data_IF_526096783667
#
_entry.id   IF_526096783667
#
_cell.length_a   1.000
_cell.length_b   1.000
_cell.length_c   1.000
_cell.angle_alpha   90.00
_cell.angle_beta   90.00
_cell.angle_gamma   90.00
#
_symmetry.space_group_name_H-M   'P 1'
#
loop_
_entity.id
_entity.type
_entity.pdbx_description
1 polymer ?
#
# COMPACT_ATOMS: atom_id res chain seq x y z
N UNK A 1 17.05 29.84 -4.69
CA UNK A 1 15.24 29.70 -4.73
C UNK A 1 15.41 29.04 -6.04
N UNK A 2 16.04 28.25 -6.95
CA UNK A 2 15.62 27.33 -7.62
C UNK A 2 15.35 25.84 -7.69
N UNK A 3 16.03 25.17 -6.16
CA UNK A 3 15.63 24.22 -5.61
C UNK A 3 14.34 23.77 -5.18
N UNK A 4 13.66 24.75 -5.01
CA UNK A 4 12.33 24.59 -4.26
C UNK A 4 11.27 24.66 -4.92
N UNK A 5 11.16 24.98 -6.02
CA UNK A 5 10.02 25.41 -7.31
C UNK A 5 9.98 24.00 -7.32
N UNK A 6 10.66 23.02 -8.19
CA UNK A 6 10.31 21.51 -8.50
C UNK A 6 9.91 20.85 -7.61
N UNK A 7 9.98 21.11 -5.95
CA UNK A 7 9.86 20.21 -4.70
C UNK A 7 8.14 19.99 -4.64
N UNK A 8 7.64 22.05 -5.04
CA UNK A 8 6.91 22.06 -4.97
C UNK A 8 6.12 21.67 -5.94
N UNK A 9 6.26 21.45 -7.45
CA UNK A 9 5.60 21.23 -8.23
C UNK A 9 5.13 19.62 -8.35
N UNK A 10 5.88 18.81 -7.73
CA UNK A 10 6.03 17.28 -7.23
C UNK A 10 5.03 17.31 -6.38
N UNK A 11 5.34 18.18 -5.19
CA UNK A 11 3.86 17.69 -4.25
C UNK A 11 2.97 18.12 -4.37
N UNK A 12 2.32 19.31 -4.98
CA UNK A 12 1.31 19.71 -5.47
C UNK A 12 -0.07 18.82 -5.78
N UNK A 13 0.75 17.77 -6.64
CA UNK A 13 -0.77 17.06 -7.21
C UNK A 13 -0.94 15.85 -6.18
N UNK A 14 0.17 15.59 -5.16
CA UNK A 14 -0.21 15.20 -3.89
C UNK A 14 -0.99 15.83 -2.89
N UNK A 15 -0.87 16.74 -2.62
CA UNK A 15 -1.94 17.40 -1.93
C UNK A 15 -3.08 17.68 -2.35
N UNK A 16 -3.59 17.61 -3.69
CA UNK A 16 -4.71 18.15 -4.38
C UNK A 16 -5.41 17.03 -4.29
N UNK A 17 -4.94 15.82 -4.72
CA UNK A 17 -5.44 14.14 -4.59
C UNK A 17 -6.21 13.99 -3.04
N UNK A 18 -5.14 14.66 -2.05
CA UNK A 18 -5.37 14.35 -0.81
C UNK A 18 -6.51 15.18 -0.62
N UNK A 19 -6.70 16.67 -0.76
CA UNK A 19 -7.53 17.62 -0.71
C UNK A 19 -8.89 16.86 -1.06
N UNK A 20 -8.87 16.47 -2.06
CA UNK A 20 -10.34 16.16 -3.28
C UNK A 20 -10.51 14.71 -2.74
N UNK A 21 -9.90 13.81 -2.03
CA UNK A 21 -10.48 12.88 -1.37
C UNK A 21 -11.11 13.27 0.02
N UNK A 22 -10.50 14.03 0.90
CA UNK A 22 -10.39 14.18 2.23
C UNK A 22 -11.77 15.51 2.50
N UNK A 23 -11.76 16.67 1.39
CA UNK A 23 -12.32 17.63 1.92
C UNK A 23 -13.40 17.81 0.90
N UNK A 24 -13.45 17.45 -0.14
CA UNK A 24 -14.24 17.38 -1.16
C UNK A 24 -15.14 15.77 -1.50
N UNK A 25 -14.47 14.67 -0.75
CA UNK A 25 -14.95 13.67 -0.63
C UNK A 25 -15.32 13.18 -2.31
N UNK A 26 -14.78 13.52 -2.84
CA UNK A 26 -14.59 13.16 -4.41
C UNK A 26 -14.23 11.61 -4.64
N UNK A 27 -14.94 10.36 -4.95
CA UNK A 27 -14.72 8.99 -5.53
C UNK A 27 -12.56 9.29 -5.92
N UNK A 28 -12.24 7.94 -5.45
CA UNK A 28 -10.78 7.80 -5.53
C UNK A 28 -10.51 8.20 -6.65
N UNK A 29 -11.63 7.32 -7.78
CA UNK A 29 -10.63 6.86 -9.48
C UNK A 29 -10.90 8.32 -10.28
N UNK A 30 -11.76 9.15 -9.86
CA UNK A 30 -12.13 10.62 -10.13
C UNK A 30 -10.93 11.88 -9.72
N UNK A 31 -10.60 11.32 -8.87
CA UNK A 31 -9.40 11.90 -8.20
C UNK A 31 -8.00 11.74 -8.64
N UNK A 32 -7.80 10.86 -8.74
CA UNK A 32 -6.65 9.79 -9.56
C UNK A 32 -6.70 10.64 -11.08
N UNK A 33 -7.76 10.53 -11.31
CA UNK A 33 -8.04 10.87 -12.77
C UNK A 33 -7.66 12.47 -12.95
N UNK A 34 -8.19 12.68 -12.52
CA UNK A 34 -8.13 15.07 -12.00
C UNK A 34 -6.42 15.01 -11.91
N UNK A 35 -5.75 14.44 -10.97
CA UNK A 35 -4.57 14.46 -10.59
C UNK A 35 -3.60 14.28 -11.67
N UNK A 36 -4.33 13.06 -12.03
CA UNK A 36 -3.61 12.68 -13.61
C UNK A 36 -3.32 13.83 -14.74
N UNK A 37 -4.36 14.56 -14.98
CA UNK A 37 -4.72 15.89 -15.54
C UNK A 37 -3.29 16.71 -15.41
N UNK A 38 -3.69 17.32 -14.01
CA UNK A 38 -2.70 18.49 -13.62
C UNK A 38 -1.62 17.95 -13.42
N UNK A 39 -0.82 16.44 -13.33
CA UNK A 39 0.63 16.31 -13.74
C UNK A 39 1.34 16.34 -14.92
N UNK A 40 0.53 15.91 -15.77
CA UNK A 40 0.27 16.19 -17.41
C UNK A 40 0.86 17.37 -17.45
N UNK A 41 -0.66 18.52 -17.55
CA UNK A 41 -0.24 19.46 -17.01
C UNK A 41 0.68 20.62 -16.99
N UNK A 42 1.40 20.24 -15.91
CA UNK A 42 2.79 20.45 -14.91
C UNK A 42 4.03 20.17 -16.07
N UNK A 43 3.73 18.54 -15.95
CA UNK A 43 5.10 18.37 -16.89
C UNK A 43 5.41 18.90 -18.45
N UNK A 44 3.99 19.21 -19.27
CA UNK A 44 3.79 19.67 -20.27
C UNK A 44 4.13 21.20 -20.69
N UNK A 45 3.64 22.12 -19.39
CA UNK A 45 3.54 23.52 -19.44
C UNK A 45 4.75 24.05 -18.77
N UNK A 46 5.06 23.37 -17.69
CA UNK A 46 6.20 23.67 -16.65
C UNK A 46 7.53 23.10 -16.93
N UNK A 47 7.58 22.08 -17.36
CA UNK A 47 8.85 21.38 -17.17
C UNK A 47 9.22 21.19 -19.31
N UNK A 48 7.93 21.39 -19.90
CA UNK A 48 8.27 21.98 -21.34
C UNK A 48 8.49 19.93 -22.06
N UNK A 49 7.96 19.22 -21.69
CA UNK A 49 7.78 18.00 -22.04
C UNK A 49 7.25 17.44 -23.22
N UNK A 50 7.68 17.01 -24.31
CA UNK A 50 6.89 17.14 -25.37
C UNK A 50 5.64 15.99 -25.72
N UNK A 51 4.82 16.60 -26.05
CA UNK A 51 3.47 15.75 -26.29
C UNK A 51 4.06 14.16 -26.42
N UNK A 52 4.35 13.70 -27.33
CA UNK A 52 4.86 12.38 -27.62
C UNK A 52 5.61 11.54 -26.38
N UNK A 53 6.30 12.42 -25.46
CA UNK A 53 6.75 11.36 -24.21
C UNK A 53 6.44 11.79 -23.00
N UNK A 54 5.48 12.73 -23.09
CA UNK A 54 4.17 12.53 -22.00
C UNK A 54 2.69 11.38 -22.48
N UNK A 55 2.45 10.85 -24.31
CA UNK A 55 1.59 9.96 -24.18
C UNK A 55 2.36 8.66 -23.76
N UNK A 56 4.07 8.46 -24.38
CA UNK A 56 4.95 7.69 -24.19
C UNK A 56 4.60 7.39 -22.27
N UNK A 57 5.03 7.40 -21.60
CA UNK A 57 5.02 7.97 -20.04
C UNK A 57 3.54 7.37 -19.51
N UNK A 58 2.48 7.66 -20.29
CA UNK A 58 0.87 7.38 -20.12
C UNK A 58 0.95 5.76 -20.17
N UNK A 59 1.17 5.48 -21.49
CA UNK A 59 1.00 4.35 -22.43
C UNK A 59 1.79 3.42 -21.22
N UNK A 60 2.81 3.31 -21.01
CA UNK A 60 3.72 3.07 -19.61
C UNK A 60 3.21 2.70 -18.65
N UNK A 61 3.11 3.54 -18.01
CA UNK A 61 2.27 3.57 -17.02
C UNK A 61 1.55 3.04 -17.13
N UNK A 62 0.03 2.45 -17.97
CA UNK A 62 -1.19 1.79 -18.12
C UNK A 62 -0.19 0.41 -18.16
N UNK A 63 0.31 -0.46 -18.53
CA UNK A 63 0.82 -1.24 -19.32
C UNK A 63 1.60 -1.49 -17.81
N UNK A 64 2.23 -1.15 -17.10
CA UNK A 64 3.04 -1.61 -16.06
C UNK A 64 2.01 -1.26 -15.00
N UNK A 65 0.68 -0.56 -14.99
CA UNK A 65 -0.39 -0.94 -13.98
C UNK A 65 -1.22 -1.98 -14.21
N UNK A 66 -1.04 -2.77 -15.53
CA UNK A 66 -1.79 -3.91 -15.89
C UNK A 66 -1.27 -5.19 -16.14
N UNK A 67 0.69 -5.17 -15.99
CA UNK A 67 1.38 -6.33 -15.90
C UNK A 67 2.90 -5.52 -15.15
N UNK A 68 2.90 -5.94 -14.19
CA UNK A 68 2.43 -7.42 -13.27
C UNK A 68 1.61 -6.78 -12.35
N UNK A 69 1.18 -5.79 -12.03
CA UNK A 69 0.68 -5.15 -10.68
C UNK A 69 -0.65 -5.89 -10.92
N UNK A 70 -2.11 -5.69 -11.69
CA UNK A 70 -3.00 -6.13 -11.54
C UNK A 70 -3.24 -7.53 -11.90
N UNK A 71 -2.22 -8.66 -12.07
CA UNK A 71 -1.72 -10.04 -12.01
C UNK A 71 -1.94 -10.14 -10.33
N UNK A 72 -0.49 -9.09 -9.75
CA UNK A 72 -0.25 -10.13 -8.53
C UNK A 72 -1.90 -9.69 -7.45
N UNK A 73 -2.51 -8.62 -7.27
CA UNK A 73 -3.98 -8.23 -6.76
C UNK A 73 -4.64 -9.44 -7.42
N UNK A 74 -4.72 -9.73 -8.59
CA UNK A 74 -5.85 -11.15 -8.92
C UNK A 74 -5.37 -12.58 -8.57
N UNK A 75 -3.83 -12.62 -8.70
CA UNK A 75 -3.78 -13.87 -7.43
C UNK A 75 -4.00 -14.00 -6.27
N UNK A 76 -3.34 -12.71 -5.15
CA UNK A 76 -3.45 -12.48 -3.96
C UNK A 76 -5.25 -12.78 -3.69
N UNK A 77 -6.15 -11.72 -4.00
CA UNK A 77 -7.56 -11.98 -4.34
C UNK A 77 -7.97 -13.39 -4.28
N UNK A 78 -7.40 -14.25 -5.45
CA UNK A 78 -7.51 -15.26 -5.44
C UNK A 78 -7.41 -16.38 -4.63
N UNK A 79 -6.28 -16.51 -4.14
CA UNK A 79 -5.89 -16.99 -3.01
C UNK A 79 -6.67 -17.09 -1.45
N UNK A 80 -6.95 -15.30 -1.14
CA UNK A 80 -7.51 -15.48 -0.17
C UNK A 80 -8.86 -16.04 -0.05
N UNK A 81 -9.84 -15.72 -1.62
CA UNK A 81 -10.85 -16.54 -0.84
C UNK A 81 -10.78 -18.24 -1.45
N UNK A 82 -9.75 -18.58 -1.96
CA UNK A 82 -9.89 -20.45 -1.69
C UNK A 82 -9.48 -20.35 0.13
N UNK A 83 -8.46 -19.71 0.24
CA UNK A 83 -8.57 -19.88 1.75
C UNK A 83 -9.64 -19.93 2.74
N UNK A 84 -10.56 -18.70 2.27
CA UNK A 84 -12.19 -18.77 3.25
C UNK A 84 -12.72 -19.79 2.90
N UNK A 85 -13.22 -20.29 1.48
CA UNK A 85 -13.75 -21.66 1.47
C UNK A 85 -12.95 -22.48 1.43
N UNK A 86 -12.05 -22.88 1.93
CA UNK A 86 -11.38 -24.18 2.71
C UNK A 86 -11.44 -23.97 4.02
N UNK A 87 -11.98 -23.16 4.59
CA UNK A 87 -11.45 -22.62 6.10
C UNK A 87 -10.60 -22.41 6.93
N UNK A 88 -9.13 -22.66 5.41
CA UNK A 88 -7.78 -22.29 6.00
C UNK A 88 -8.02 -21.10 7.28
N UNK A 89 -8.20 -20.25 6.81
CA UNK A 89 -8.48 -19.06 8.13
C UNK A 89 -8.79 -18.80 9.22
N UNK A 90 -10.05 -19.72 9.59
CA UNK A 90 -10.67 -20.33 10.92
C UNK A 90 -9.52 -21.36 11.42
N UNK A 91 -8.67 -22.13 10.46
CA UNK A 91 -7.70 -22.97 11.46
C UNK A 91 -6.50 -22.19 12.01
N UNK A 92 -6.08 -20.93 11.06
CA UNK A 92 -4.73 -20.12 11.66
C UNK A 92 -5.59 -19.30 12.63
N UNK A 93 -6.87 -18.83 12.62
CA UNK A 93 -7.26 -17.72 13.79
C UNK A 93 -7.26 -18.88 14.78
N UNK A 94 -7.41 -19.77 14.92
CA UNK A 94 -7.67 -20.73 16.27
C UNK A 94 -6.22 -20.86 16.54
N UNK A 95 -4.98 -21.29 15.37
CA UNK A 95 -4.06 -21.17 16.25
C UNK A 95 -3.51 -20.03 16.75
N UNK A 96 -3.39 -18.83 16.18
CA UNK A 96 -3.47 -17.92 16.40
C UNK A 96 -3.80 -17.66 18.08
N UNK A 97 -5.28 -17.30 18.61
CA UNK A 97 -6.01 -17.56 19.45
C UNK A 97 -4.97 -18.35 20.44
N UNK A 98 -5.04 -19.55 20.41
CA UNK A 98 -4.53 -20.59 21.07
C UNK A 98 -2.90 -20.54 21.64
N UNK A 99 -2.27 -19.80 20.64
CA UNK A 99 -0.67 -19.17 21.74
C UNK A 99 -0.41 -18.63 22.75
N UNK A 100 -1.51 -17.65 23.29
CA UNK A 100 -2.06 -17.28 24.26
C UNK A 100 -3.21 -16.55 24.77
N UNK A 101 -3.41 -16.17 25.60
CA UNK A 101 -4.63 -15.81 26.42
C UNK A 101 -4.46 -14.47 26.86
N UNK A 102 -3.20 -13.95 26.58
CA UNK A 102 -3.23 -12.25 27.14
C UNK A 102 -2.87 -11.32 25.70
N UNK A 103 -4.06 -10.47 25.84
CA UNK A 103 -4.85 -10.02 24.93
C UNK A 103 -4.24 -8.79 23.89
N UNK A 104 -3.04 -8.26 25.04
CA UNK A 104 -1.92 -7.13 24.31
C UNK A 104 -1.49 -8.96 23.60
N UNK A 105 -0.55 -9.33 23.99
CA UNK A 105 0.22 -10.74 22.94
C UNK A 105 -0.45 -10.89 21.59
N UNK A 106 -1.91 -11.22 21.63
CA UNK A 106 -2.60 -11.71 20.98
C UNK A 106 -2.88 -10.45 19.79
N UNK A 107 -2.87 -9.47 20.27
CA UNK A 107 -2.97 -8.04 19.35
C UNK A 107 -2.08 -8.06 18.35
N UNK A 108 -0.15 -8.87 19.27
CA UNK A 108 0.78 -8.26 18.07
C UNK A 108 1.05 -9.51 17.31
N UNK A 109 0.67 -11.05 17.74
CA UNK A 109 0.30 -11.91 16.94
C UNK A 109 -1.11 -11.67 15.44
N UNK A 110 -1.26 -10.92 15.87
CA UNK A 110 -2.38 -11.05 14.78
C UNK A 110 -2.56 -9.70 14.40
N UNK A 111 -1.83 -8.61 14.60
CA UNK A 111 -2.04 -7.26 13.43
C UNK A 111 -0.54 -7.21 12.88
N UNK A 112 0.41 -7.35 14.14
CA UNK A 112 1.81 -7.09 13.71
C UNK A 112 2.27 -8.64 12.85
N UNK A 113 2.35 -9.82 13.31
CA UNK A 113 3.00 -11.02 12.57
C UNK A 113 2.56 -11.82 11.50
N UNK A 114 0.73 -11.48 11.88
CA UNK A 114 -0.12 -12.30 10.97
C UNK A 114 -0.32 -11.28 9.54
N UNK A 115 -0.24 -10.09 10.01
CA UNK A 115 -0.58 -9.38 9.57
C UNK A 115 0.08 -8.64 8.32
N UNK A 116 1.65 -8.36 9.14
CA UNK A 116 2.94 -7.97 8.21
C UNK A 116 3.21 -9.38 7.25
N UNK A 117 3.05 -10.67 7.84
CA UNK A 117 2.69 -11.69 6.72
C UNK A 117 1.81 -11.92 5.34
N UNK A 118 0.68 -11.03 5.77
CA UNK A 118 -0.32 -11.02 4.47
C UNK A 118 0.15 -9.91 3.97
N UNK A 119 0.63 -8.89 4.51
CA UNK A 119 1.20 -7.45 3.75
C UNK A 119 2.12 -8.19 2.85
N UNK A 120 3.41 -8.76 3.24
CA UNK A 120 4.34 -9.05 2.18
C UNK A 120 3.73 -9.97 1.10
N UNK A 121 2.81 -11.21 1.45
CA UNK A 121 2.18 -11.91 0.37
C UNK A 121 0.98 -11.07 -0.29
N UNK A 122 0.21 -10.41 0.09
CA UNK A 122 -0.88 -9.84 -0.98
C UNK A 122 -1.03 -8.34 -0.84
N UNK A 123 -0.72 -8.03 0.02
CA UNK A 123 -0.82 -6.26 0.23
C UNK A 123 -2.12 -5.71 0.02
N UNK A 124 -2.57 -4.56 -0.54
CA UNK A 124 -3.92 -4.19 -0.77
C UNK A 124 -4.98 -4.20 0.36
N UNK A 125 -4.41 -3.82 1.42
CA UNK A 125 -5.45 -3.66 2.38
C UNK A 125 -6.17 -5.38 2.90
N UNK A 126 -5.47 -6.09 2.84
CA UNK A 126 -5.76 -7.81 3.39
C UNK A 126 -5.22 -7.89 4.48
N UNK A 127 -3.60 -7.29 4.51
CA UNK A 127 -3.23 -7.11 5.66
C UNK A 127 -3.85 -6.56 7.01
N UNK A 128 -4.86 -5.48 6.86
CA UNK A 128 -5.80 -4.83 8.14
C UNK A 128 -6.99 -5.37 8.27
N UNK A 129 -7.82 -5.66 7.10
CA UNK A 129 -9.17 -6.46 7.20
C UNK A 129 -9.05 -7.47 7.84
N UNK A 130 -8.29 -8.73 7.49
CA UNK A 130 -8.30 -10.37 8.33
C UNK A 130 -8.09 -10.02 9.42
N UNK A 131 -6.89 -9.68 9.71
CA UNK A 131 -6.73 -9.14 11.19
C UNK A 131 -7.42 -8.48 12.15
N UNK A 132 -8.17 -7.33 11.64
CA UNK A 132 -9.67 -6.84 12.10
C UNK A 132 -10.09 -7.57 12.59
N UNK A 133 -10.99 -8.17 11.31
CA UNK A 133 -12.13 -9.34 11.79
C UNK A 133 -11.15 -10.78 12.45
N UNK A 134 -10.17 -10.85 12.68
CA UNK A 134 -10.03 -11.93 13.78
C UNK A 134 -10.07 -11.18 14.90
N UNK A 135 -9.05 -9.80 15.14
CA UNK A 135 -9.64 -9.07 16.39
C UNK A 135 -10.89 -9.12 17.09
N UNK A 136 -11.83 -8.76 15.72
CA UNK A 136 -13.26 -8.50 16.22
C UNK A 136 -13.93 -10.26 16.77
N UNK A 137 -13.64 -11.26 15.92
CA UNK A 137 -14.19 -12.26 16.05
C UNK A 137 -13.54 -12.50 18.20
N UNK A 138 -12.60 -12.42 17.90
CA UNK A 138 -11.97 -12.59 19.74
C UNK A 138 -12.60 -11.56 20.82
N UNK A 139 -13.71 -10.77 20.41
CA UNK A 139 -14.03 -9.66 21.45
C UNK A 139 -13.50 -8.32 21.70
N UNK A 140 -12.34 -8.28 20.53
CA UNK A 140 -11.76 -6.47 20.66
C UNK A 140 -12.72 -5.78 20.37
N UNK A 141 -12.69 -4.05 20.84
CA UNK A 141 -13.03 -3.15 20.75
C UNK A 141 -13.08 -3.07 19.24
N UNK A 142 -14.06 -2.62 18.56
CA UNK A 142 -13.63 -2.53 16.69
C UNK A 142 -12.61 -0.96 16.58
N UNK A 143 -12.91 0.06 17.45
CA UNK A 143 -11.72 1.47 17.24
C UNK A 143 -9.95 0.58 17.23
N UNK A 144 -10.45 -0.06 18.69
CA UNK A 144 -8.86 -1.03 19.58
C UNK A 144 -8.36 -1.72 17.87
N UNK A 145 -9.13 -2.59 17.61
CA UNK A 145 -8.76 -3.25 16.48
C UNK A 145 -8.25 -2.91 14.88
N UNK A 146 -9.01 -1.82 14.62
CA UNK A 146 -9.05 -1.19 13.65
C UNK A 146 -7.64 0.09 13.75
N UNK A 147 -7.30 0.41 15.14
CA UNK A 147 -6.11 1.26 15.12
C UNK A 147 -4.77 0.21 15.29
N UNK A 148 -5.14 -1.18 16.44
CA UNK A 148 -3.83 -2.03 16.11
C UNK A 148 -3.44 -2.49 14.66
N UNK A 149 -4.30 -2.45 14.13
CA UNK A 149 -3.88 -3.11 12.59
C UNK A 149 -3.44 -2.72 11.88
N UNK A 150 -3.92 -0.83 11.87
CA UNK A 150 -3.51 -0.18 10.73
C UNK A 150 -1.96 0.82 11.09
N UNK A 151 -1.70 0.50 12.33
CA UNK A 151 -0.62 1.02 12.96
C UNK A 151 0.83 -0.24 12.43
N UNK A 152 -0.15 -1.70 12.09
CA UNK A 152 1.00 -2.86 12.33
C UNK A 152 1.27 -2.77 10.75
N UNK A 153 0.03 -2.50 10.21
CA UNK A 153 0.45 -2.17 8.34
C UNK A 153 1.33 -0.97 7.77
N UNK A 154 1.62 0.18 8.65
CA UNK A 154 2.15 1.10 8.43
C UNK A 154 3.41 0.67 8.37
N UNK A 155 4.35 -0.06 9.30
CA UNK A 155 5.37 -0.75 9.17
C UNK A 155 5.72 -1.55 7.70
N UNK A 156 5.06 -2.66 7.54
CA UNK A 156 4.90 -3.38 6.37
C UNK A 156 4.81 -3.48 4.99
N UNK A 157 3.87 -2.16 4.95
CA UNK A 157 3.81 -1.88 3.39
C UNK A 157 4.23 -1.17 2.69
N UNK A 158 5.47 -0.88 2.99
CA UNK A 158 6.92 -0.62 1.86
C UNK A 158 7.24 -2.27 1.60
N UNK A 159 6.81 -3.13 1.84
CA UNK A 159 7.28 -4.29 1.41
C UNK A 159 6.06 -4.63 0.54
N UNK A 160 5.20 -4.47 1.06
CA UNK A 160 3.82 -5.10 0.80
C UNK A 160 3.64 -5.79 -1.07
N UNK A 161 3.24 -6.60 -1.15
CA UNK A 161 2.55 -7.14 -2.66
C UNK A 161 3.74 -7.76 -2.97
N UNK A 162 4.50 -8.48 -2.44
CA UNK A 162 6.08 -9.21 -2.89
C UNK A 162 6.69 -8.14 -3.44
N UNK A 163 6.82 -6.60 -2.37
CA UNK A 163 8.18 -5.68 -2.50
C UNK A 163 7.72 -4.64 -3.83
N UNK A 164 6.50 -5.16 -4.09
CA UNK A 164 6.00 -4.22 -5.63
C UNK A 164 6.34 -2.19 -5.48
N UNK A 165 6.32 -2.17 -4.47
CA UNK A 165 6.89 -0.46 -4.06
C UNK A 165 8.14 -0.53 -3.66
N UNK A 166 8.66 -1.14 -3.96
CA UNK A 166 10.12 -1.33 -3.49
C UNK A 166 10.67 -1.30 -5.42
N UNK A 167 10.05 -2.31 -5.79
CA UNK A 167 11.01 -2.60 -7.58
C UNK A 167 10.15 -1.14 -7.89
N UNK A 168 9.04 -0.64 -7.86
CA UNK A 168 8.80 0.96 -9.04
C UNK A 168 9.42 2.24 -8.26
N UNK A 169 9.68 1.39 -7.02
CA UNK A 169 10.59 3.05 -6.81
C UNK A 169 12.36 2.62 -7.55
N UNK A 170 13.10 1.54 -7.18
CA UNK A 170 14.04 1.12 -7.76
C UNK A 170 13.52 1.77 -9.76
N UNK A 171 12.95 1.19 -9.97
CA UNK A 171 12.71 1.79 -11.66
C UNK A 171 12.44 3.30 -11.79
N UNK A 172 11.79 3.83 -10.73
CA UNK A 172 12.10 5.24 -11.17
C UNK A 172 12.97 6.23 -10.45
N UNK A 173 14.18 5.79 -9.19
CA UNK A 173 15.58 6.24 -9.41
C UNK A 173 16.30 5.70 -9.56
N UNK A 174 16.41 4.65 -10.44
CA UNK A 174 17.96 3.98 -10.89
C UNK A 174 18.96 3.67 -9.97
N UNK A 175 17.98 3.44 -8.44
CA UNK A 175 18.66 3.01 -7.19
C UNK A 175 18.99 1.28 -7.15
N UNK A 176 19.43 0.37 -6.82
CA UNK A 176 18.90 -0.66 -6.80
C UNK A 176 18.57 -1.34 -5.48
N UNK A 177 17.47 -1.99 -6.33
CA UNK A 177 16.31 -2.39 -4.75
C UNK A 177 17.02 -2.62 -3.65
N UNK A 178 18.13 -3.32 -3.51
CA UNK A 178 18.54 -3.96 -2.39
C UNK A 178 19.61 -2.72 -1.27
N UNK A 179 19.73 -1.89 -1.93
CA UNK A 179 20.41 -0.76 -0.98
C UNK A 179 18.79 0.41 -0.95
N UNK A 180 17.78 0.06 -1.32
CA UNK A 180 16.59 0.69 -0.86
C UNK A 180 16.03 0.21 -0.23
N UNK A 181 15.67 -1.41 -0.24
CA UNK A 181 15.12 -1.91 0.72
C UNK A 181 16.27 -2.10 2.29
N UNK A 182 17.33 -1.62 2.02
CA UNK A 182 18.14 -1.67 3.48
C UNK A 182 17.72 -0.70 3.98
N UNK A 183 18.01 0.32 3.25
CA UNK A 183 17.97 1.77 4.37
C UNK A 183 16.31 1.88 4.61
N UNK A 184 15.00 1.49 3.80
CA UNK A 184 14.34 1.36 4.06
C UNK A 184 13.68 0.90 5.40
N UNK A 185 14.47 -0.44 5.71
CA UNK A 185 14.33 -1.36 6.79
C UNK A 185 14.86 -1.25 8.17
N UNK A 186 16.23 0.09 7.44
CA UNK A 186 17.03 0.64 8.71
C UNK A 186 15.86 1.85 9.14
N UNK A 187 15.31 2.51 8.56
CA UNK A 187 14.11 3.89 8.34
C UNK A 187 13.29 3.07 9.60
N UNK A 188 12.33 1.69 9.54
CA UNK A 188 11.49 1.19 9.87
C UNK A 188 11.76 0.97 10.80
N UNK A 189 13.22 0.12 11.48
CA UNK A 189 13.36 -0.12 12.39
C UNK A 189 13.41 0.44 13.94
N UNK A 190 13.09 1.77 13.63
CA UNK A 190 13.01 2.97 14.53
C UNK A 190 11.71 3.06 15.30
N UNK A 191 11.06 2.27 14.50
CA UNK A 191 9.45 2.64 14.90
C UNK A 191 8.79 0.79 15.24
#
# INVERSE_FOLDING_TARGET
>A
MESILPVFAGLFPLAVMTLLILRYKVPIYLSILITLVIVLGIAGWYLGTPAGTLERSVSYGVIKGFWPIVLVIFAAIFAYNVMLRTGAITVIEKSLSAVTDDRRIQILLISWCFGGFLEGAAGFSVSVAIPMGILLALGFEPMRAAVATLIADTVTTAFGAAGIPMIMLADLTSLSVTDLSSTVSLQLAVF
#
